data_IF_031326984162
#
_entry.id   IF_031326984162
#
_cell.length_a   1.000
_cell.length_b   1.000
_cell.length_c   1.000
_cell.angle_alpha   90.00
_cell.angle_beta   90.00
_cell.angle_gamma   90.00
#
_symmetry.space_group_name_H-M   'P 1'
#
loop_
_entity.id
_entity.type
_entity.pdbx_description
1 polymer ?
#
# COMPACT_ATOMS: atom_id res chain seq x y z
N UNK A 1 0.99 14.91 1.20
CA UNK A 1 2.37 14.38 1.70
C UNK A 1 3.25 14.09 2.86
N UNK A 2 3.90 13.27 3.51
CA UNK A 2 4.32 13.42 4.72
C UNK A 2 5.81 13.90 4.76
N UNK A 3 6.41 14.76 5.35
CA UNK A 3 7.53 15.51 5.64
C UNK A 3 8.77 14.20 6.12
N UNK A 4 8.19 13.84 7.63
CA UNK A 4 8.61 12.61 8.08
C UNK A 4 8.63 11.89 7.73
N UNK A 5 7.58 11.16 6.92
CA UNK A 5 8.01 9.93 6.24
C UNK A 5 9.22 9.82 5.06
N UNK A 6 8.88 11.26 4.50
CA UNK A 6 10.77 11.67 3.27
C UNK A 6 12.12 11.65 4.06
N UNK A 7 11.75 12.05 5.15
CA UNK A 7 13.24 12.10 6.29
C UNK A 7 13.57 10.58 6.28
N UNK A 8 12.75 9.58 6.55
CA UNK A 8 12.34 8.34 6.95
C UNK A 8 13.04 8.05 8.32
N UNK A 9 12.39 9.19 9.47
CA UNK A 9 12.27 9.29 10.78
C UNK A 9 12.05 7.54 11.39
N UNK A 10 10.78 7.05 10.34
CA UNK A 10 10.23 5.97 11.09
C UNK A 10 10.57 4.65 10.19
N UNK A 11 11.87 4.79 9.52
CA UNK A 11 12.00 3.30 8.64
C UNK A 11 12.00 1.96 9.21
N UNK A 12 12.54 2.34 10.53
CA UNK A 12 12.59 0.70 11.54
C UNK A 12 11.28 0.84 12.09
N UNK A 13 10.51 1.88 12.69
CA UNK A 13 9.45 1.36 13.22
C UNK A 13 8.12 0.77 12.17
N UNK A 14 8.49 1.38 11.00
CA UNK A 14 7.12 1.09 9.91
C UNK A 14 7.20 -0.64 9.63
N UNK A 15 8.07 -1.44 9.47
CA UNK A 15 7.61 -2.55 9.63
C UNK A 15 7.02 -3.55 10.97
N UNK A 16 6.99 -2.93 11.81
CA UNK A 16 6.67 -3.49 13.83
C UNK A 16 5.31 -2.83 13.44
N UNK A 17 5.16 -1.12 13.29
CA UNK A 17 3.79 -0.90 13.21
C UNK A 17 2.32 -1.51 12.30
N UNK A 18 2.88 -2.18 10.96
CA UNK A 18 2.47 -3.10 10.12
C UNK A 18 2.47 -4.31 10.24
N UNK A 19 3.06 -5.17 11.34
CA UNK A 19 3.11 -6.32 11.22
C UNK A 19 1.71 -7.26 11.85
N UNK A 20 0.46 -6.77 12.35
CA UNK A 20 -0.87 -7.20 12.41
C UNK A 20 -1.60 -7.51 11.14
N UNK A 21 -0.95 -6.83 9.82
CA UNK A 21 -1.98 -7.13 8.82
C UNK A 21 -1.22 -8.39 8.00
N UNK A 22 -2.65 -9.14 7.28
CA UNK A 22 -2.24 -10.14 6.91
C UNK A 22 -1.17 -10.23 5.51
N UNK A 23 -1.34 -8.36 4.95
CA UNK A 23 -0.64 -8.44 3.67
C UNK A 23 -0.81 -6.75 3.48
N UNK A 24 0.68 -6.73 2.86
CA UNK A 24 0.81 -5.15 3.33
C UNK A 24 1.36 -4.48 1.49
N UNK A 25 0.80 -3.70 1.44
CA UNK A 25 1.14 -3.22 -0.17
C UNK A 25 1.74 -1.89 -0.04
N UNK A 26 3.04 -1.43 -0.27
CA UNK A 26 3.96 -0.21 0.01
C UNK A 26 3.95 0.37 -1.69
N UNK A 27 3.73 1.31 -1.60
CA UNK A 27 3.63 2.51 -2.64
C UNK A 27 5.03 3.11 -2.08
N UNK A 28 6.24 3.24 -3.11
CA UNK A 28 7.61 3.74 -3.14
C UNK A 28 7.53 4.99 -4.33
N UNK A 29 6.75 6.02 -3.42
CA UNK A 29 6.78 7.31 -4.46
C UNK A 29 8.19 7.69 -5.13
N UNK A 30 8.40 7.93 -6.33
CA UNK A 30 9.51 8.55 -7.06
C UNK A 30 10.22 9.45 -6.32
N UNK A 31 9.56 10.12 -4.78
CA UNK A 31 10.00 11.50 -4.37
C UNK A 31 10.14 10.82 -3.36
N UNK A 32 10.25 9.79 -2.62
CA UNK A 32 10.11 9.26 -1.00
C UNK A 32 12.02 9.27 -0.74
N UNK A 33 12.94 9.22 -1.27
CA UNK A 33 14.01 9.81 -0.99
C UNK A 33 14.59 8.40 -0.28
N UNK A 34 14.10 7.35 -0.48
CA UNK A 34 14.36 5.98 0.54
C UNK A 34 13.57 4.99 0.26
N UNK A 35 14.42 3.73 -0.04
CA UNK A 35 13.78 2.23 -0.54
C UNK A 35 12.80 1.65 0.92
N UNK A 36 12.05 1.55 0.25
CA UNK A 36 10.68 0.63 0.97
C UNK A 36 11.48 -0.67 0.89
N UNK A 37 11.77 -1.15 0.27
CA UNK A 37 12.49 -2.92 0.18
C UNK A 37 12.88 -3.38 1.65
N UNK A 38 13.04 -2.38 1.83
CA UNK A 38 13.87 -2.91 3.47
C UNK A 38 12.99 -3.45 4.55
N UNK A 39 11.66 -1.91 4.26
CA UNK A 39 10.45 -2.93 4.76
C UNK A 39 9.63 -3.90 4.59
N UNK A 40 9.55 -3.94 3.27
CA UNK A 40 8.83 -4.98 2.68
C UNK A 40 10.00 -6.51 3.06
N UNK A 41 11.58 -6.99 3.01
CA UNK A 41 11.52 -7.09 3.80
C UNK A 41 11.68 -7.74 5.25
N UNK A 42 11.90 -7.02 5.84
CA UNK A 42 11.41 -7.26 7.26
C UNK A 42 10.01 -7.76 7.50
N UNK A 43 8.79 -7.47 6.83
CA UNK A 43 7.43 -8.12 6.54
C UNK A 43 7.24 -9.47 6.19
N UNK A 44 8.36 -9.88 5.14
CA UNK A 44 8.41 -11.36 4.52
C UNK A 44 7.27 -11.00 3.38
N UNK A 45 6.77 -12.39 3.32
CA UNK A 45 6.05 -12.97 2.30
C UNK A 45 4.72 -11.60 2.01
N UNK A 46 4.39 -10.88 3.23
CA UNK A 46 3.23 -10.13 3.68
C UNK A 46 3.22 -8.63 2.69
N UNK A 47 4.85 -8.73 2.29
CA UNK A 47 5.08 -7.15 2.08
C UNK A 47 5.26 -7.32 0.72
N UNK A 48 4.58 -6.12 0.30
CA UNK A 48 4.98 -5.71 -1.59
C UNK A 48 5.11 -4.66 -1.42
N UNK A 49 6.40 -4.51 -2.46
CA UNK A 49 6.49 -2.63 -2.60
C UNK A 49 6.13 -2.58 -4.50
N UNK A 50 5.55 -1.26 -4.84
CA UNK A 50 5.02 -0.95 -5.57
C UNK A 50 5.35 0.30 -6.35
N UNK A 51 5.73 0.15 -7.36
CA UNK A 51 6.18 1.53 -8.47
C UNK A 51 5.35 2.87 -8.68
N UNK A 52 4.22 2.20 -9.14
CA UNK A 52 3.09 2.72 -9.59
C UNK A 52 1.78 2.91 -8.85
N UNK A 53 0.84 3.52 -9.22
CA UNK A 53 -0.65 3.64 -8.49
C UNK A 53 -1.30 2.39 -9.38
N UNK A 54 -0.74 2.30 -10.33
CA UNK A 54 -1.74 0.96 -10.82
C UNK A 54 -1.01 -0.04 -10.36
N UNK A 55 -0.08 -0.63 -10.64
CA UNK A 55 0.49 -1.72 -9.75
C UNK A 55 0.03 -1.64 -7.93
N UNK A 56 -0.38 -0.74 -7.58
CA UNK A 56 -0.81 -0.66 -6.03
C UNK A 56 -2.16 -1.18 -6.01
N UNK A 57 -2.66 -0.94 -7.36
CA UNK A 57 -4.30 -0.97 -7.18
C UNK A 57 -4.35 -2.04 -8.10
N UNK A 58 -3.57 -2.87 -8.74
CA UNK A 58 -3.87 -4.28 -9.14
C UNK A 58 -3.43 -5.31 -8.01
N UNK A 59 -2.10 -4.90 -6.75
CA UNK A 59 -1.76 -5.75 -5.84
C UNK A 59 -2.99 -6.06 -4.81
N UNK A 60 -3.74 -4.93 -4.51
CA UNK A 60 -4.74 -4.49 -3.76
C UNK A 60 -5.97 -5.79 -4.16
N UNK A 61 -6.10 -5.38 -5.25
CA UNK A 61 -7.29 -5.93 -6.14
C UNK A 61 -6.85 -7.70 -6.38
N UNK A 62 -6.11 -8.03 -6.50
CA UNK A 62 -5.81 -9.11 -6.60
C UNK A 62 -5.73 -10.01 -4.51
N UNK A 63 -5.35 -9.49 -4.00
CA UNK A 63 -5.65 -9.79 -2.70
C UNK A 63 -7.49 -9.38 -2.33
N UNK A 64 -8.52 -9.03 -2.63
CA UNK A 64 -9.49 -8.60 -2.38
C UNK A 64 -10.34 -9.75 -2.56
N UNK A 65 -11.09 -10.39 -1.48
CA UNK A 65 -11.92 -11.00 -1.99
C UNK A 65 -13.68 -11.18 -0.85
N UNK A 66 -14.52 -11.39 -1.03
CA UNK A 66 -15.64 -10.95 0.10
C UNK A 66 -14.82 -11.00 1.67
N UNK A 67 -15.54 -10.25 2.11
CA UNK A 67 -15.09 -10.83 3.61
C UNK A 67 -13.65 -9.56 3.83
N UNK A 68 -12.81 -9.47 2.71
CA UNK A 68 -11.78 -8.79 3.11
C UNK A 68 -11.73 -7.16 3.52
N UNK A 69 -11.18 -7.15 4.23
CA UNK A 69 -11.10 -5.16 5.09
C UNK A 69 -9.46 -4.93 4.31
N UNK A 70 -9.52 -3.69 3.16
CA UNK A 70 -9.02 -3.04 3.05
C UNK A 70 -8.44 -1.69 3.63
N UNK A 71 -7.45 -1.17 4.27
CA UNK A 71 -6.79 0.00 5.20
C UNK A 71 -6.05 0.83 4.22
N UNK A 72 -6.69 1.83 4.08
CA UNK A 72 -5.49 2.74 3.07
C UNK A 72 -5.03 4.03 4.14
N UNK A 73 -3.57 4.08 3.95
CA UNK A 73 -3.09 4.68 4.60
C UNK A 73 -2.22 6.10 3.93
N UNK A 74 -3.05 7.39 3.80
CA UNK A 74 -2.26 8.23 2.85
C UNK A 74 -2.47 9.72 3.47
N UNK A 75 -1.22 10.43 3.17
CA UNK A 75 -1.20 11.66 3.73
C UNK A 75 -1.84 12.95 2.60
N UNK A 76 -3.01 12.44 1.76
CA UNK A 76 -3.16 13.43 0.81
C UNK A 76 -4.03 12.26 -0.27
N UNK A 77 -4.38 12.88 -1.28
CA UNK A 77 -5.93 12.28 -2.57
C UNK A 77 -5.37 11.09 -2.85
N UNK A 78 -3.81 10.51 -3.25
CA UNK A 78 -3.36 9.25 -3.01
C UNK A 78 -3.71 8.52 -5.10
N UNK A 79 -3.51 9.84 -5.78
CA UNK A 79 -4.30 9.62 -6.97
C UNK A 79 -5.88 9.11 -7.11
N UNK A 80 -6.53 9.11 -6.16
CA UNK A 80 -7.79 8.78 -6.04
C UNK A 80 -7.99 7.42 -5.93
N UNK A 81 -6.69 6.58 -5.40
CA UNK A 81 -6.78 5.16 -5.38
C UNK A 81 -8.35 4.25 -4.83
N UNK A 82 -8.97 5.39 -3.62
CA UNK A 82 -9.80 5.02 -2.78
C UNK A 82 -11.16 4.49 -3.76
N UNK A 83 -11.43 5.58 -4.98
CA UNK A 83 -12.45 5.45 -5.31
C UNK A 83 -12.27 4.77 -6.80
N UNK A 84 -11.11 4.78 -7.29
CA UNK A 84 -10.58 3.34 -8.05
C UNK A 84 -10.88 2.27 -7.66
N UNK A 85 -10.84 1.67 -6.75
CA UNK A 85 -10.40 0.03 -6.34
C UNK A 85 -11.92 0.03 -6.11
N UNK A 86 -12.95 0.77 -5.36
CA UNK A 86 -14.15 0.98 -5.53
C UNK A 86 -15.03 0.50 -6.65
N UNK A 87 -14.60 1.49 -7.68
CA UNK A 87 -14.89 1.20 -9.31
C UNK A 87 -14.61 -0.54 -9.28
N UNK A 88 -13.52 -0.61 -9.73
CA UNK A 88 -12.85 -2.24 -9.94
C UNK A 88 -13.63 -3.36 -8.95
N UNK A 89 -13.75 -2.88 -8.09
CA UNK A 89 -14.83 -4.01 -6.75
C UNK A 89 -15.89 -4.17 -7.31
N UNK A 90 -16.66 -3.30 -7.53
CA UNK A 90 -17.74 -3.06 -8.32
C UNK A 90 -18.15 -3.41 -9.75
N UNK A 91 -17.49 -3.21 -10.58
CA UNK A 91 -17.13 -4.12 -12.09
C UNK A 91 -16.93 -5.70 -11.62
N UNK A 92 -16.26 -6.12 -10.95
CA UNK A 92 -16.34 -7.38 -10.77
C UNK A 92 -17.53 -8.25 -10.00
N UNK A 93 -18.38 -7.29 -8.71
CA UNK A 93 -19.35 -8.41 -8.74
C UNK A 93 -20.68 -8.04 -9.66
N UNK A 94 -20.57 -7.00 -10.76
CA UNK A 94 -21.37 -7.08 -11.43
C UNK A 94 -20.95 -7.86 -12.98
N UNK A 95 -19.87 -8.39 -13.01
CA UNK A 95 -19.77 -9.44 -13.75
C UNK A 95 -20.07 -11.07 -13.85
#
# INVERSE_FOLDING_TARGET
>A
RSNTMKLGVFKDSLAPALALADAVVLYQAPDLGWDLGAVAAALGPRGQVCHSLDDTLTAIHARTQPGTQVLIMSNGGFGGIHERLLRKLRADADA
#
